data_IF_738466382909
#
_entry.id   IF_738466382909
#
_cell.length_a   1.000
_cell.length_b   1.000
_cell.length_c   1.000
_cell.angle_alpha   90.00
_cell.angle_beta   90.00
_cell.angle_gamma   90.00
#
_symmetry.space_group_name_H-M   'P 1'
#
loop_
_entity.id
_entity.type
_entity.pdbx_description
1 polymer ?
#
# COMPACT_ATOMS: atom_id res chain seq x y z
N UNK A 1 -46.09 0.23 -24.99
CA UNK A 1 -45.51 -1.15 -23.83
C UNK A 1 -44.31 -1.83 -24.01
N UNK A 2 -44.21 -2.31 -25.24
CA UNK A 2 -42.49 -2.96 -25.44
C UNK A 2 -41.07 -1.69 -25.51
N UNK A 3 -41.89 -0.35 -25.37
CA UNK A 3 -40.51 0.17 -25.32
C UNK A 3 -39.95 0.25 -24.18
N UNK A 4 -40.82 0.36 -22.98
CA UNK A 4 -40.73 0.53 -21.88
C UNK A 4 -39.65 -0.88 -21.09
N UNK A 5 -40.36 -1.92 -22.01
CA UNK A 5 -39.05 -3.36 -21.82
C UNK A 5 -38.01 -3.13 -22.12
N UNK A 6 -37.74 -2.71 -23.20
CA UNK A 6 -36.23 -2.70 -24.25
C UNK A 6 -35.53 -1.40 -23.31
N UNK A 7 -36.28 -0.98 -22.74
CA UNK A 7 -35.61 0.60 -22.24
C UNK A 7 -34.61 -0.20 -20.90
N UNK A 8 -35.79 -0.72 -20.11
CA UNK A 8 -35.26 -1.55 -18.90
C UNK A 8 -34.05 -2.74 -19.11
N UNK A 9 -34.49 -2.79 -20.21
CA UNK A 9 -33.10 -4.46 -20.13
C UNK A 9 -31.94 -3.45 -21.12
N UNK A 10 -32.03 -2.17 -21.93
CA UNK A 10 -30.74 -1.58 -21.90
C UNK A 10 -30.30 -0.55 -20.77
N UNK A 11 -31.12 -0.50 -19.63
CA UNK A 11 -30.26 0.13 -18.71
C UNK A 11 -29.98 -1.21 -17.84
N UNK A 12 -30.38 -2.22 -17.45
CA UNK A 12 -29.75 -3.70 -17.01
C UNK A 12 -28.08 -3.62 -18.04
N UNK A 13 -28.67 -3.86 -18.70
CA UNK A 13 -27.43 -4.66 -19.51
C UNK A 13 -26.40 -3.20 -19.23
N UNK A 14 -26.21 -2.09 -19.83
CA UNK A 14 -25.33 -0.73 -19.32
C UNK A 14 -25.05 -1.04 -17.92
N UNK A 15 -25.89 -1.20 -17.08
CA UNK A 15 -25.18 -1.66 -15.12
C UNK A 15 -24.49 -2.66 -15.01
N UNK A 16 -24.56 -3.85 -15.25
CA UNK A 16 -23.99 -4.42 -15.43
C UNK A 16 -22.63 -4.96 -16.24
N UNK A 17 -22.48 -4.10 -17.17
CA UNK A 17 -20.90 -3.98 -17.77
C UNK A 17 -20.17 -2.95 -17.14
N UNK A 18 -20.89 -1.69 -16.81
CA UNK A 18 -20.61 -0.91 -15.43
C UNK A 18 -19.50 -1.64 -14.11
N UNK A 19 -20.93 -2.34 -13.83
CA UNK A 19 -20.58 -3.07 -12.45
C UNK A 19 -18.98 -4.20 -12.63
N UNK A 20 -19.17 -4.76 -13.55
CA UNK A 20 -17.98 -6.05 -14.17
C UNK A 20 -16.59 -5.00 -14.50
N UNK A 21 -16.37 -3.42 -15.12
CA UNK A 21 -15.80 -2.73 -15.90
C UNK A 21 -14.84 -2.22 -14.01
N UNK A 22 -15.79 -1.88 -13.20
CA UNK A 22 -15.49 -1.39 -11.95
C UNK A 22 -15.03 -2.74 -11.24
N UNK A 23 -15.58 -3.50 -11.41
CA UNK A 23 -15.01 -4.99 -10.94
C UNK A 23 -13.19 -5.47 -11.42
N UNK A 24 -13.49 -5.63 -12.51
CA UNK A 24 -11.71 -5.66 -13.08
C UNK A 24 -10.87 -4.54 -12.87
N UNK A 25 -11.06 -3.22 -12.82
CA UNK A 25 -9.88 -2.41 -12.34
C UNK A 25 -10.13 -2.45 -11.17
N UNK A 26 -10.99 -2.62 -10.23
CA UNK A 26 -10.67 -2.74 -8.42
C UNK A 26 -9.74 -4.15 -8.52
N UNK A 27 -9.86 -5.01 -8.74
CA UNK A 27 -9.15 -6.32 -8.87
C UNK A 27 -7.97 -6.02 -9.19
N UNK A 28 -7.39 -5.66 -10.46
CA UNK A 28 -6.18 -5.12 -10.91
C UNK A 28 -6.04 -4.18 -10.17
N UNK A 29 -6.43 -2.71 -9.36
CA UNK A 29 -5.42 -2.22 -8.88
C UNK A 29 -5.12 -2.59 -7.77
N UNK A 30 -6.23 -3.37 -7.00
CA UNK A 30 -5.49 -4.47 -5.41
C UNK A 30 -4.43 -5.56 -5.50
N UNK A 31 -4.76 -5.90 -7.09
CA UNK A 31 -3.16 -6.90 -7.23
C UNK A 31 -2.03 -5.98 -7.00
N UNK A 32 -1.47 -4.78 -7.84
CA UNK A 32 -0.58 -4.35 -8.44
C UNK A 32 -0.38 -4.06 -6.91
N UNK A 33 -1.59 -2.97 -6.01
CA UNK A 33 -0.88 -2.51 -4.57
C UNK A 33 -0.15 -3.56 -3.79
N UNK A 34 -0.94 -5.31 -3.73
CA UNK A 34 -0.08 -5.97 -3.17
C UNK A 34 1.40 -6.61 -3.67
N UNK A 35 1.53 -6.51 -4.98
CA UNK A 35 2.95 -6.56 -5.42
C UNK A 35 3.81 -5.70 -5.00
N UNK A 36 3.33 -4.03 -4.80
CA UNK A 36 4.11 -3.13 -4.47
C UNK A 36 4.92 -3.00 -3.16
N UNK A 37 3.62 -3.85 -2.26
CA UNK A 37 3.76 -3.97 -0.56
C UNK A 37 4.51 -5.11 -0.28
N UNK A 38 4.34 -6.38 -1.52
CA UNK A 38 5.73 -7.36 -1.14
C UNK A 38 6.52 -7.12 -1.97
N UNK A 39 6.82 -6.04 -2.65
CA UNK A 39 8.25 -5.55 -3.05
C UNK A 39 9.04 -4.77 -2.06
N UNK A 40 8.16 -3.94 -1.52
CA UNK A 40 8.57 -3.01 -0.92
C UNK A 40 8.87 -4.04 0.80
N UNK A 41 8.48 -4.86 1.29
CA UNK A 41 8.54 -5.36 2.38
C UNK A 41 9.87 -6.54 1.76
N UNK A 42 9.90 -6.96 0.74
CA UNK A 42 10.88 -8.11 0.45
C UNK A 42 12.29 -7.15 0.64
N UNK A 43 12.32 -5.97 -0.44
CA UNK A 43 13.65 -5.46 -0.28
C UNK A 43 13.62 -4.97 0.65
N UNK A 44 13.46 -4.45 2.09
CA UNK A 44 13.86 -3.55 3.09
C UNK A 44 13.72 -5.05 3.81
N UNK A 45 12.91 -6.08 4.03
CA UNK A 45 13.35 -7.54 4.39
C UNK A 45 15.17 -8.31 4.36
N UNK A 46 14.87 -8.00 3.22
CA UNK A 46 16.91 -8.63 2.82
C UNK A 46 17.42 -7.57 2.41
N UNK A 47 17.47 -6.71 2.95
CA UNK A 47 18.17 -5.68 3.15
C UNK A 47 19.08 -5.60 4.15
N UNK A 48 20.27 -6.83 4.17
CA UNK A 48 21.52 -6.66 5.19
C UNK A 48 22.75 -5.76 4.77
N UNK A 49 23.11 -5.20 5.78
CA UNK A 49 24.43 -4.66 5.32
C UNK A 49 25.10 -5.06 7.35
N UNK A 50 26.16 -5.07 6.87
CA UNK A 50 27.46 -5.46 7.87
C UNK A 50 28.17 -3.56 7.48
N UNK A 51 28.80 -3.20 8.48
CA UNK A 51 29.89 -2.57 8.65
C UNK A 51 30.75 -2.28 9.82
N UNK A 52 32.11 -2.44 9.45
CA UNK A 52 32.86 -2.12 10.51
C UNK A 52 33.00 -0.40 11.21
N UNK A 53 32.44 -0.66 12.61
CA UNK A 53 32.59 1.52 12.41
C UNK A 53 33.89 1.43 13.97
N UNK A 54 34.54 2.35 13.94
CA UNK A 54 35.47 2.24 15.11
C UNK A 54 35.87 0.85 15.97
N UNK A 55 35.88 -0.17 14.97
CA UNK A 55 36.54 -1.64 15.72
C UNK A 55 35.27 -2.36 16.26
N UNK A 56 33.98 -1.91 16.15
CA UNK A 56 32.97 -2.84 16.59
C UNK A 56 31.93 -3.28 14.81
N UNK A 57 31.61 -4.52 14.76
CA UNK A 57 30.68 -4.76 13.79
C UNK A 57 29.57 -4.28 14.25
N UNK A 58 29.25 -3.31 13.69
CA UNK A 58 27.39 -3.02 13.17
C UNK A 58 26.69 -3.52 11.99
N UNK A 59 25.48 -3.64 12.37
CA UNK A 59 25.14 -4.65 11.35
C UNK A 59 23.81 -3.88 11.29
N UNK A 60 23.68 -3.16 10.10
CA UNK A 60 22.63 -2.17 9.99
C UNK A 60 21.34 -3.47 9.24
N UNK A 61 21.02 -3.55 9.61
CA UNK A 61 19.62 -4.40 9.52
C UNK A 61 17.92 -3.57 9.67
N UNK A 62 16.93 -4.35 8.98
CA UNK A 62 15.65 -3.68 9.41
C UNK A 62 15.24 -3.59 10.74
N UNK A 63 15.83 -4.38 11.17
CA UNK A 63 15.63 -5.00 13.00
C UNK A 63 16.51 -3.92 13.65
N UNK A 64 17.11 -3.09 13.15
CA UNK A 64 17.81 -1.51 14.06
C UNK A 64 16.98 -0.58 14.60
N UNK A 65 16.16 -0.87 13.71
CA UNK A 65 15.17 0.67 14.18
C UNK A 65 13.48 0.21 14.29
N UNK A 66 12.90 0.73 15.16
CA UNK A 66 11.18 -0.12 15.26
C UNK A 66 11.00 0.67 13.89
N UNK A 67 11.15 1.61 13.10
CA UNK A 67 10.34 2.20 11.94
C UNK A 67 10.33 1.04 11.20
N UNK A 68 11.62 0.60 10.77
CA UNK A 68 11.79 -0.25 9.88
C UNK A 68 11.21 -1.37 10.01
N UNK A 69 11.03 -2.01 11.18
CA UNK A 69 10.17 -3.41 11.78
C UNK A 69 8.80 -3.10 11.14
N UNK A 70 8.12 -1.97 11.77
CA UNK A 70 7.06 -1.40 11.58
C UNK A 70 6.57 -1.49 9.94
N UNK A 71 7.47 -1.02 9.28
CA UNK A 71 7.07 -0.59 7.25
C UNK A 71 7.21 -2.38 6.99
N UNK A 72 7.73 -3.05 7.12
CA UNK A 72 7.97 -4.55 6.99
C UNK A 72 6.62 -5.29 7.47
N UNK A 73 6.51 -5.27 8.44
CA UNK A 73 5.20 -6.03 9.15
C UNK A 73 3.94 -4.92 8.15
N UNK A 74 3.80 -3.96 8.55
CA UNK A 74 2.60 -2.85 7.86
C UNK A 74 2.53 -3.51 6.36
N UNK A 75 3.39 -3.38 6.03
CA UNK A 75 3.80 -3.62 4.32
C UNK A 75 3.26 -5.57 4.13
N UNK A 76 3.89 -6.10 4.96
CA UNK A 76 3.00 -7.58 4.91
C UNK A 76 1.98 -8.21 5.34
N UNK A 77 0.85 -7.13 6.38
CA UNK A 77 0.04 -7.19 6.59
C UNK A 77 -0.74 -7.12 5.32
N UNK A 78 -0.60 -5.50 5.00
CA UNK A 78 -1.28 -5.28 3.69
C UNK A 78 -1.06 -5.98 2.20
N UNK A 79 -0.16 -6.76 2.31
CA UNK A 79 -0.11 -7.81 0.84
C UNK A 79 -1.03 -9.43 1.67
N UNK A 80 -0.95 -9.51 2.48
CA UNK A 80 -1.80 -10.98 3.17
C UNK A 80 -3.28 -10.30 2.78
N UNK A 81 -3.64 -9.67 3.32
CA UNK A 81 -5.22 -8.57 3.65
C UNK A 81 -5.56 -8.80 1.96
N UNK A 82 -4.86 -7.75 1.41
CA UNK A 82 -5.14 -8.13 -0.18
C UNK A 82 -5.48 -9.45 -1.29
N UNK A 83 -4.83 -10.47 -0.78
CA UNK A 83 -4.45 -11.39 -0.94
C UNK A 83 -5.95 -12.45 -0.39
N UNK A 84 -6.16 -12.02 1.11
CA UNK A 84 -7.29 -12.34 1.21
C UNK A 84 -8.65 -11.98 1.42
N UNK A 85 -8.59 -10.52 0.55
CA UNK A 85 -9.90 -9.65 0.18
C UNK A 85 -10.46 -10.15 -0.87
N UNK A 86 -9.63 -10.43 -2.02
CA UNK A 86 -9.66 -11.02 -3.37
C UNK A 86 -11.12 -11.55 -3.27
N UNK A 87 -11.79 -12.76 -3.23
CA UNK A 87 -12.60 -13.85 -3.28
C UNK A 87 -13.84 -13.00 -2.71
N UNK A 88 -13.47 -12.12 -1.78
CA UNK A 88 -14.73 -11.60 -1.00
C UNK A 88 -15.29 -10.43 -1.81
N UNK A 89 -14.74 -9.96 -2.78
CA UNK A 89 -14.48 -8.62 -3.62
C UNK A 89 -15.90 -8.56 -4.52
N UNK A 90 -15.69 -10.38 -5.22
CA UNK A 90 -16.85 -10.93 -5.76
C UNK A 90 -17.87 -11.12 -5.13
N UNK A 91 -18.22 -11.30 -4.30
CA UNK A 91 -19.92 -12.38 -3.04
C UNK A 91 -19.77 -10.76 -2.25
N UNK A 92 -19.07 -10.27 -2.00
CA UNK A 92 -19.84 -8.27 -1.01
C UNK A 92 -19.35 -7.70 -1.45
N UNK A 93 -20.06 -7.42 -2.73
CA UNK A 93 -19.81 -5.75 -3.70
C UNK A 93 -19.99 -4.83 -2.83
N UNK A 94 -21.38 -5.07 -1.35
CA UNK A 94 -22.32 -4.25 -1.21
C UNK A 94 -21.91 -3.97 0.37
N UNK A 95 -20.71 -4.77 0.99
CA UNK A 95 -20.15 -4.86 2.28
C UNK A 95 -19.50 -3.26 2.63
N UNK A 96 -20.24 -2.73 3.72
CA UNK A 96 -19.12 -1.60 4.00
C UNK A 96 -18.04 -1.88 4.98
N UNK A 97 -18.08 -3.10 5.83
CA UNK A 97 -16.54 -3.61 6.47
C UNK A 97 -15.83 -3.87 5.50
N UNK A 98 -15.88 -4.59 3.84
CA UNK A 98 -14.82 -4.74 3.46
C UNK A 98 -14.04 -3.18 2.90
N UNK A 99 -14.53 -2.19 3.00
CA UNK A 99 -14.38 -0.54 2.36
C UNK A 99 -13.61 -0.05 4.04
N UNK A 100 -14.11 -0.28 4.89
CA UNK A 100 -13.71 -0.03 6.55
C UNK A 100 -12.53 -0.62 6.44
N UNK A 101 -12.20 -2.15 6.13
CA UNK A 101 -10.64 -3.01 6.12
C UNK A 101 -9.78 -2.03 5.35
N UNK A 102 -10.28 -2.24 4.00
CA UNK A 102 -9.23 -1.20 2.70
C UNK A 102 -8.87 0.12 3.14
N UNK A 103 -9.72 0.94 3.84
CA UNK A 103 -9.17 2.16 4.38
C UNK A 103 -8.40 2.34 5.86
N UNK A 104 -8.71 0.93 6.83
CA UNK A 104 -7.59 0.84 7.42
C UNK A 104 -6.23 0.37 7.14
N UNK A 105 -6.38 -0.75 6.26
CA UNK A 105 -5.55 -1.13 4.95
C UNK A 105 -4.33 -0.12 4.65
N UNK A 106 -5.26 1.17 3.93
CA UNK A 106 -4.36 2.19 3.34
C UNK A 106 -3.52 3.40 4.60
N UNK A 107 -4.21 3.34 5.40
CA UNK A 107 -3.55 3.62 6.63
C UNK A 107 -2.45 3.78 7.47
N UNK A 108 -2.82 2.13 7.33
CA UNK A 108 -1.67 1.27 7.75
C UNK A 108 -0.53 1.34 6.78
N UNK A 109 -0.69 1.72 5.75
CA UNK A 109 0.64 1.19 4.46
C UNK A 109 1.60 3.07 4.92
N UNK A 110 0.38 3.70 4.85
CA UNK A 110 0.64 5.76 4.75
C UNK A 110 1.41 5.25 5.94
N UNK A 111 0.84 5.29 7.11
CA UNK A 111 2.07 5.80 8.92
C UNK A 111 3.09 4.58 8.30
N UNK A 112 3.21 3.24 8.35
CA UNK A 112 4.09 2.35 7.74
C UNK A 112 5.30 3.50 7.09
N UNK A 113 5.13 3.72 5.85
CA UNK A 113 5.94 4.71 4.95
C UNK A 113 6.63 5.47 5.37
N UNK A 114 5.64 6.69 5.91
CA UNK A 114 6.01 7.75 6.82
C UNK A 114 7.23 7.98 8.06
N UNK A 115 6.79 6.85 8.51
CA UNK A 115 7.98 6.25 9.96
C UNK A 115 9.10 5.88 9.48
N UNK A 116 9.13 5.17 8.24
CA UNK A 116 10.69 4.66 7.73
C UNK A 116 11.00 5.98 6.61
N UNK A 117 10.09 6.67 6.02
CA UNK A 117 10.52 7.78 5.48
C UNK A 117 11.59 9.01 6.45
N UNK A 118 10.49 8.93 7.81
CA UNK A 118 11.37 10.12 8.39
C UNK A 118 12.24 9.80 9.24
N UNK A 119 12.46 8.07 9.59
CA UNK A 119 14.10 7.85 10.07
C UNK A 119 14.77 7.59 8.65
N UNK A 120 14.60 7.30 7.63
CA UNK A 120 15.26 7.26 6.47
C UNK A 120 16.16 8.64 5.86
N UNK A 121 14.82 9.40 5.88
CA UNK A 121 15.76 10.75 6.29
C UNK A 121 17.00 11.48 6.63
N UNK A 122 16.48 11.23 8.29
CA UNK A 122 17.74 11.45 9.29
C UNK A 122 18.78 10.51 8.69
N UNK A 123 18.88 9.59 8.40
CA UNK A 123 19.97 8.67 8.17
C UNK A 123 20.32 9.19 6.99
N UNK A 124 19.83 9.65 5.98
CA UNK A 124 20.48 10.56 5.01
C UNK A 124 21.11 11.59 4.96
N UNK A 125 20.08 12.96 5.37
CA UNK A 125 20.48 14.10 5.83
C UNK A 125 21.36 14.85 7.50
N UNK A 126 21.20 13.47 8.46
CA UNK A 126 21.49 14.10 10.07
C UNK A 126 21.05 14.99 10.41
N UNK A 127 21.31 16.13 11.24
CA UNK A 127 20.57 16.97 12.10
C UNK A 127 21.77 17.38 13.01
N UNK A 128 22.06 18.54 12.74
CA UNK A 128 23.72 19.25 13.85
C UNK A 128 23.11 19.65 14.35
N UNK A 129 21.60 20.39 14.81
CA UNK A 129 21.41 21.14 16.07
C UNK A 129 21.18 20.04 16.92
N UNK A 130 20.71 18.79 16.73
CA UNK A 130 20.97 17.74 18.06
C UNK A 130 21.69 16.91 18.12
N UNK A 131 22.68 16.75 16.69
CA UNK A 131 23.87 15.93 17.10
C UNK A 131 23.31 14.84 16.36
N UNK A 132 22.72 14.04 15.42
CA UNK A 132 22.66 13.34 14.47
C UNK A 132 23.49 13.23 13.37
N UNK A 133 23.98 12.35 12.97
CA UNK A 133 25.13 11.80 12.34
C UNK A 133 24.43 11.43 10.78
N UNK A 134 24.99 11.36 9.79
CA UNK A 134 24.50 10.85 8.39
C UNK A 134 25.42 9.53 8.50
N UNK A 135 24.33 8.25 8.60
CA UNK A 135 24.50 7.16 8.48
C UNK A 135 24.61 6.85 7.31
N UNK A 136 24.09 7.02 6.09
CA UNK A 136 24.10 6.83 5.00
C UNK A 136 25.42 6.72 3.93
N UNK A 137 26.53 7.53 4.40
CA UNK A 137 27.44 7.44 3.54
C UNK A 137 28.52 6.19 4.25
N UNK A 138 28.07 5.41 4.98
CA UNK A 138 28.61 4.50 5.73
C UNK A 138 27.97 3.25 5.01
N UNK A 139 26.80 3.10 4.75
CA UNK A 139 26.03 2.13 4.62
C UNK A 139 24.99 2.03 2.90
N UNK A 140 25.80 2.94 1.82
CA UNK A 140 24.97 3.27 0.86
C UNK A 140 24.23 2.84 0.18
N UNK A 141 24.73 1.71 -0.07
CA UNK A 141 23.72 0.19 -0.32
C UNK A 141 22.60 -0.34 0.36
N UNK A 142 22.57 -0.23 1.48
CA UNK A 142 21.22 -0.39 2.29
C UNK A 142 20.60 0.78 2.44
N UNK A 143 21.01 2.38 2.48
CA UNK A 143 20.14 3.34 1.93
C UNK A 143 19.50 3.18 1.24
N UNK A 144 20.25 2.90 -0.19
CA UNK A 144 19.72 3.14 -1.57
C UNK A 144 18.70 2.31 -1.63
N UNK A 145 18.43 0.63 -1.69
CA UNK A 145 17.65 -0.21 -1.27
C UNK A 145 16.46 0.36 -0.35
N UNK A 146 16.85 0.73 0.78
CA UNK A 146 15.77 1.29 1.45
C UNK A 146 14.75 2.89 0.94
N UNK A 147 15.63 3.23 0.59
CA UNK A 147 14.81 4.78 -0.38
C UNK A 147 14.09 3.97 -1.79
N UNK A 148 14.20 3.20 -2.17
CA UNK A 148 13.66 2.59 -3.26
C UNK A 148 12.58 1.61 -2.81
N UNK A 149 12.83 1.05 -1.60
CA UNK A 149 11.55 0.41 -0.91
C UNK A 149 11.05 1.01 -0.46
N UNK A 150 10.92 2.63 0.15
CA UNK A 150 9.84 3.05 0.59
C UNK A 150 9.58 3.91 -0.55
N UNK A 151 9.59 4.19 -1.45
CA UNK A 151 9.03 4.47 -2.60
C UNK A 151 7.63 3.26 -3.14
N UNK A 152 8.07 1.91 -3.52
CA UNK A 152 7.23 1.36 -3.68
C UNK A 152 6.38 1.21 -2.83
N UNK A 153 6.57 1.09 -1.72
CA UNK A 153 5.34 1.42 -0.49
C UNK A 153 4.47 2.83 -0.28
N UNK A 154 5.59 4.02 -1.01
CA UNK A 154 4.05 4.92 -1.27
C UNK A 154 3.60 5.01 -3.09
N UNK A 155 3.97 4.05 -3.83
CA UNK A 155 3.08 3.50 -4.84
C UNK A 155 1.89 2.51 -4.42
N UNK A 156 2.47 1.25 -3.49
CA UNK A 156 1.65 0.74 -2.93
C UNK A 156 0.49 1.39 -2.34
N UNK A 157 0.48 2.64 -1.59
CA UNK A 157 -0.54 3.65 -0.76
C UNK A 157 -1.27 4.19 -1.74
N UNK A 158 -0.55 4.88 -3.23
CA UNK A 158 -1.63 5.29 -4.09
C UNK A 158 -2.54 4.51 -4.71
N UNK A 159 -1.94 3.47 -5.07
CA UNK A 159 -3.27 2.31 -5.33
C UNK A 159 -3.89 1.97 -4.17
N UNK A 160 -3.89 1.55 -3.29
CA UNK A 160 -4.89 1.26 -1.98
C UNK A 160 -5.56 2.44 -2.13
N UNK A 161 -5.30 4.09 -2.14
CA UNK A 161 -6.22 5.43 -1.58
C UNK A 161 -7.21 5.03 -3.63
N UNK A 162 -6.63 5.16 -5.07
CA UNK A 162 -7.43 5.07 -5.86
C UNK A 162 -8.57 3.90 -5.73
N UNK A 163 -8.32 2.48 -5.05
CA UNK A 163 -9.18 1.27 -4.69
C UNK A 163 -10.32 1.81 -3.96
N UNK A 164 -10.12 2.82 -3.03
CA UNK A 164 -11.04 3.20 -1.65
C UNK A 164 -11.79 4.29 -2.67
N UNK A 165 -11.52 5.13 -3.26
CA UNK A 165 -11.77 6.32 -3.77
C UNK A 165 -12.62 5.67 -4.67
N UNK A 166 -12.13 5.11 -5.26
CA UNK A 166 -13.45 4.07 -6.99
C UNK A 166 -14.53 3.40 -5.62
N UNK A 167 -14.23 2.85 -5.01
CA UNK A 167 -15.45 2.39 -4.04
C UNK A 167 -16.70 3.37 -3.09
N UNK A 168 -16.11 4.41 -2.74
CA UNK A 168 -16.51 5.44 -2.34
C UNK A 168 -17.60 6.30 -3.58
N UNK A 169 -16.97 6.35 -4.65
CA UNK A 169 -17.76 6.79 -5.35
C UNK A 169 -19.06 6.07 -6.26
N UNK A 170 -18.64 4.90 -6.57
CA UNK A 170 -19.22 3.68 -6.82
C UNK A 170 -20.69 3.41 -5.78
N UNK A 171 -20.30 3.32 -4.61
CA UNK A 171 -21.82 3.74 -3.72
C UNK A 171 -22.21 5.16 -3.69
N UNK A 172 -21.87 6.26 -3.65
CA UNK A 172 -22.46 7.27 -3.78
C UNK A 172 -23.13 7.51 -5.05
N UNK A 173 -23.03 6.78 -6.38
CA UNK A 173 -23.80 6.82 -7.30
C UNK A 173 -25.08 5.62 -7.21
N UNK A 174 -24.64 4.74 -6.63
CA UNK A 174 -25.57 3.42 -5.97
C UNK A 174 -26.81 4.01 -5.06
N UNK A 175 -26.43 5.04 -4.19
CA UNK A 175 -26.85 5.92 -2.93
C UNK A 175 -27.98 7.02 -3.91
N UNK A 176 -27.35 7.30 -5.02
CA UNK A 176 -28.40 8.17 -5.61
C UNK A 176 -29.09 7.83 -7.10
N UNK A 177 -29.20 6.72 -7.25
CA UNK A 177 -30.32 6.00 -7.85
C UNK A 177 -31.20 5.35 -7.51
N UNK A 178 -31.44 4.77 -6.08
CA UNK A 178 -32.30 4.58 -5.38
C UNK A 178 -33.75 5.98 -4.83
#
# INVERSE_FOLDING_TARGET
>A
MESAAVKRDQKEKAAKRARGKYLKIHVVCKASAALATLAAASLMGFNKQISNVAGFEIKATYNSSPAFKFFVIGNAIACGYSVLSLPFVAYMVEGWMLNLFDLMNLGLVMAAASAAAAIGYVGKYGNDEIGWTKVCPYYEKFCGRTEISIACSYVGFLLFLSVCAMSSVYRSRSSNSD
#
